data_IF_475055055525
#
_entry.id   IF_475055055525
#
_cell.length_a   1.000
_cell.length_b   1.000
_cell.length_c   1.000
_cell.angle_alpha   90.00
_cell.angle_beta   90.00
_cell.angle_gamma   90.00
#
_symmetry.space_group_name_H-M   'P 1'
#
loop_
_entity.id
_entity.type
_entity.pdbx_description
1 polymer ?
#
# COMPACT_ATOMS: atom_id res chain seq x y z
N UNK A 1 -27.86 1.16 6.26
CA UNK A 1 -26.90 1.47 6.84
C UNK A 1 -25.86 1.41 6.35
N UNK A 2 -24.55 1.57 6.94
CA UNK A 2 -23.33 1.84 6.17
C UNK A 2 -22.92 0.58 5.86
N UNK A 3 -22.86 -0.30 4.41
CA UNK A 3 -22.11 -1.46 4.42
C UNK A 3 -20.64 -1.84 4.91
N UNK A 4 -19.94 -0.85 5.70
CA UNK A 4 -18.97 -0.46 6.32
C UNK A 4 -18.88 -0.68 7.75
N UNK A 5 -17.92 -2.09 8.14
CA UNK A 5 -18.11 -1.96 9.78
C UNK A 5 -17.85 -1.16 10.08
N UNK A 6 -18.68 -1.07 11.38
CA UNK A 6 -17.93 0.25 12.48
C UNK A 6 -17.52 -0.29 13.64
N UNK A 7 -17.56 0.72 14.78
CA UNK A 7 -16.70 0.10 15.85
C UNK A 7 -18.04 -0.27 16.90
N UNK A 8 -18.36 -1.82 17.85
CA UNK A 8 -19.01 -2.42 18.35
C UNK A 8 -18.32 -2.40 19.71
N UNK A 9 -17.56 -1.80 20.31
CA UNK A 9 -17.39 -1.48 21.66
C UNK A 9 -16.91 -0.32 21.99
N UNK A 10 -17.11 0.76 22.93
CA UNK A 10 -16.47 1.44 23.87
C UNK A 10 -15.21 2.14 23.53
N UNK A 11 -14.55 3.34 23.14
CA UNK A 11 -13.22 3.67 22.84
C UNK A 11 -12.56 3.61 24.83
N UNK A 12 -12.99 3.46 25.32
CA UNK A 12 -12.20 2.78 26.65
C UNK A 12 -12.04 1.00 26.25
N UNK A 13 -12.74 0.58 25.78
CA UNK A 13 -12.51 -1.10 25.63
C UNK A 13 -11.70 -1.53 24.92
N UNK A 14 -11.03 -0.32 24.10
CA UNK A 14 -10.43 -0.08 22.59
C UNK A 14 -9.02 -0.21 22.94
N UNK A 15 -8.85 0.94 24.40
CA UNK A 15 -7.73 1.18 24.95
C UNK A 15 -7.59 0.31 25.56
N UNK A 16 -8.22 -0.51 26.35
CA UNK A 16 -7.65 -1.62 27.93
C UNK A 16 -7.26 -3.00 26.78
N UNK A 17 -7.85 -3.34 25.63
CA UNK A 17 -7.83 -4.36 24.74
C UNK A 17 -6.51 -3.77 23.99
N UNK A 18 -5.94 -3.09 23.36
CA UNK A 18 -4.62 -2.14 23.35
C UNK A 18 -3.33 -2.82 24.69
N UNK A 19 -3.88 -2.49 25.31
CA UNK A 19 -2.70 -2.38 26.73
C UNK A 19 -2.81 -4.20 26.78
N UNK A 20 -3.97 -4.88 26.39
CA UNK A 20 -3.56 -6.74 26.40
C UNK A 20 -3.03 -7.37 25.66
N UNK A 21 -3.01 -6.72 24.72
CA UNK A 21 -2.11 -6.99 22.79
C UNK A 21 -0.95 -7.03 22.89
N UNK A 22 0.15 -5.90 23.98
CA UNK A 22 1.32 -5.65 24.40
C UNK A 22 1.60 -6.93 25.04
N UNK A 23 1.08 -7.56 26.03
CA UNK A 23 1.38 -8.68 27.23
C UNK A 23 1.63 -9.93 25.92
N UNK A 24 2.56 -10.88 26.40
CA UNK A 24 2.67 -12.16 26.17
C UNK A 24 0.90 -13.21 26.10
N UNK A 25 0.78 -13.60 25.33
CA UNK A 25 -0.63 -14.15 25.38
C UNK A 25 -0.51 -15.58 24.85
N UNK A 26 -0.91 -16.52 25.79
CA UNK A 26 -0.75 -17.70 26.27
C UNK A 26 -2.34 -18.22 25.84
N UNK A 27 -2.45 -19.50 25.13
CA UNK A 27 -3.25 -20.10 24.59
C UNK A 27 -4.17 -21.35 25.23
N UNK A 28 -4.15 -21.11 26.27
CA UNK A 28 -4.72 -22.01 27.30
C UNK A 28 -6.24 -22.07 27.27
N UNK A 29 -7.09 -23.34 27.81
CA UNK A 29 -8.04 -23.39 27.68
C UNK A 29 -8.83 -22.24 28.47
N UNK A 30 -8.50 -21.66 29.54
CA UNK A 30 -9.00 -20.63 30.99
C UNK A 30 -8.38 -19.18 30.35
N UNK A 31 -7.65 -18.95 29.75
CA UNK A 31 -7.23 -17.79 28.95
C UNK A 31 -7.82 -17.47 27.50
N UNK A 32 -8.60 -18.49 26.60
CA UNK A 32 -8.55 -18.22 25.45
C UNK A 32 -9.95 -17.22 25.08
N UNK A 33 -11.07 -17.63 26.03
CA UNK A 33 -12.14 -16.49 25.96
C UNK A 33 -11.74 -15.20 25.93
N UNK A 34 -11.33 -14.77 27.07
CA UNK A 34 -10.31 -13.75 27.07
C UNK A 34 -9.55 -12.91 26.26
N UNK A 35 -9.18 -13.97 25.58
CA UNK A 35 -7.82 -13.74 24.43
C UNK A 35 -8.36 -13.38 23.67
N UNK A 36 -9.43 -14.34 23.16
CA UNK A 36 -10.38 -13.92 22.11
C UNK A 36 -11.14 -12.23 22.11
N UNK A 37 -12.02 -11.77 23.03
CA UNK A 37 -12.33 -11.17 23.13
C UNK A 37 -11.56 -9.92 22.64
N UNK A 38 -10.25 -9.89 23.13
CA UNK A 38 -9.38 -9.11 23.36
C UNK A 38 -9.02 -8.55 21.84
N UNK A 39 -8.68 -9.94 20.75
CA UNK A 39 -8.39 -9.24 19.53
C UNK A 39 -10.19 -9.22 18.79
N UNK A 40 -11.20 -9.46 19.19
CA UNK A 40 -12.84 -9.10 18.83
C UNK A 40 -12.92 -7.28 18.74
N UNK A 41 -12.40 -7.36 20.06
CA UNK A 41 -12.29 -5.11 20.32
C UNK A 41 -11.20 -4.76 19.36
N UNK A 42 -10.28 -5.54 19.37
CA UNK A 42 -8.65 -4.74 18.49
C UNK A 42 -9.33 -5.02 16.74
N UNK A 43 -9.86 -6.04 16.68
CA UNK A 43 -10.26 -6.33 15.13
C UNK A 43 -11.37 -5.41 14.86
N UNK A 44 -12.59 -5.35 15.57
CA UNK A 44 -13.77 -4.08 15.19
C UNK A 44 -13.14 -2.55 15.26
N UNK A 45 -12.15 -2.17 15.95
CA UNK A 45 -11.13 -0.80 16.38
C UNK A 45 -10.86 -1.02 14.29
N UNK A 46 -9.77 -1.91 14.30
CA UNK A 46 -9.47 -1.78 13.14
C UNK A 46 -10.09 -1.82 11.46
N UNK A 47 -11.12 -2.63 11.92
CA UNK A 47 -12.38 -2.75 10.87
C UNK A 47 -12.94 -1.70 10.67
N UNK A 48 -13.35 -0.99 11.49
CA UNK A 48 -13.95 0.53 11.35
C UNK A 48 -13.19 1.23 10.65
N UNK A 49 -11.90 1.36 10.21
CA UNK A 49 -10.76 2.01 9.52
C UNK A 49 -11.09 1.60 8.41
N UNK A 50 -11.71 0.62 7.61
CA UNK A 50 -12.10 0.29 6.80
C UNK A 50 -12.73 1.70 5.21
N UNK A 51 -13.78 2.19 6.14
CA UNK A 51 -14.54 3.48 5.47
C UNK A 51 -13.94 4.38 5.55
N UNK A 52 -13.00 4.89 6.25
CA UNK A 52 -12.20 5.92 6.14
C UNK A 52 -10.91 5.68 5.13
N UNK A 53 -10.77 4.94 5.75
CA UNK A 53 -9.30 4.29 4.48
C UNK A 53 -10.04 4.44 2.83
N UNK A 54 -10.67 3.79 2.92
CA UNK A 54 -11.48 3.67 1.06
C UNK A 54 -12.01 5.20 0.72
N UNK A 55 -12.87 5.88 1.37
CA UNK A 55 -12.85 7.36 1.55
C UNK A 55 -11.43 8.42 0.78
N UNK A 56 -10.51 8.35 1.54
CA UNK A 56 -9.14 8.78 1.30
C UNK A 56 -8.39 8.22 -0.01
N UNK A 57 -8.57 6.78 -0.14
CA UNK A 57 -8.18 6.22 -1.43
C UNK A 57 -8.73 6.52 -2.62
N UNK A 58 -10.15 7.04 -2.28
CA UNK A 58 -10.99 7.76 -3.60
C UNK A 58 -10.68 8.99 -4.03
N UNK A 59 -10.33 9.95 -2.49
CA UNK A 59 -9.92 10.98 -2.71
C UNK A 59 -8.26 10.90 -3.61
N UNK A 60 -7.62 10.45 -2.94
CA UNK A 60 -6.52 10.20 -3.43
C UNK A 60 -6.24 9.81 -5.47
N UNK A 61 -7.26 8.83 -5.55
CA UNK A 61 -7.19 9.09 -6.59
C UNK A 61 -7.81 9.63 -8.06
N UNK A 62 -8.93 10.12 -7.62
CA UNK A 62 -9.77 11.81 -7.95
C UNK A 62 -8.98 12.81 -7.92
N UNK A 63 -7.28 12.97 -7.30
CA UNK A 63 -6.67 14.07 -6.92
C UNK A 63 -5.29 13.63 -8.24
N UNK A 64 -5.22 12.16 -8.31
CA UNK A 64 -4.09 11.80 -9.22
C UNK A 64 -5.31 12.07 -10.58
N UNK A 65 -6.01 11.80 -10.76
CA UNK A 65 -6.78 11.67 -11.82
C UNK A 65 -6.71 13.23 -12.63
N UNK A 66 -7.52 14.28 -11.79
CA UNK A 66 -7.01 15.60 -11.88
C UNK A 66 -6.12 16.03 -12.24
N UNK A 67 -4.69 15.63 -11.83
CA UNK A 67 -3.21 16.33 -11.83
C UNK A 67 -3.10 15.47 -13.35
N UNK A 68 -3.83 14.70 -14.29
CA UNK A 68 -3.20 13.88 -15.07
C UNK A 68 -2.12 12.94 -14.61
N UNK A 69 -2.00 12.76 -13.58
CA UNK A 69 -0.83 11.50 -12.99
C UNK A 69 -1.23 10.18 -13.64
N UNK A 70 -0.77 9.29 -13.55
CA UNK A 70 -0.50 7.95 -14.30
C UNK A 70 -0.01 7.32 -12.92
N UNK A 71 0.00 6.11 -12.55
CA UNK A 71 0.14 5.39 -11.19
C UNK A 71 -1.21 4.65 -11.03
N UNK A 72 -0.67 4.30 -9.90
CA UNK A 72 -1.86 3.10 -9.05
C UNK A 72 -1.95 3.96 -7.50
N UNK A 73 -3.15 3.07 -7.16
CA UNK A 73 -3.52 3.51 -5.68
C UNK A 73 -4.12 2.45 -5.21
N UNK A 74 -3.91 2.18 -4.12
CA UNK A 74 -3.84 0.90 -2.92
C UNK A 74 -4.38 1.48 -1.99
N UNK A 75 -5.06 0.50 -1.05
CA UNK A 75 -5.14 0.90 0.51
C UNK A 75 -4.78 -0.90 1.09
N UNK A 76 -4.87 -0.47 2.58
CA UNK A 76 -4.76 -1.81 3.48
C UNK A 76 -5.01 -1.96 4.77
N UNK A 77 -5.35 -2.30 5.36
CA UNK A 77 -5.56 -2.61 6.76
C UNK A 77 -4.16 -3.29 6.90
N UNK A 78 -3.91 -2.78 8.27
CA UNK A 78 -2.88 -3.47 9.43
C UNK A 78 -2.74 -4.38 9.74
N UNK A 79 -1.54 -5.73 9.44
CA UNK A 79 -1.78 -6.94 10.31
C UNK A 79 -1.59 -6.43 11.68
N UNK A 80 -2.41 -7.33 12.58
CA UNK A 80 -2.27 -7.83 14.05
C UNK A 80 -1.44 -8.06 14.60
N UNK A 81 0.11 -8.58 14.32
CA UNK A 81 1.54 -8.91 14.19
C UNK A 81 2.00 -7.78 14.33
N UNK A 82 1.91 -6.68 13.45
CA UNK A 82 2.53 -5.52 13.47
C UNK A 82 2.15 -4.40 14.05
N UNK A 83 0.27 -4.63 14.71
CA UNK A 83 -0.36 -3.84 15.19
C UNK A 83 0.40 -3.63 16.80
N UNK A 84 0.44 -5.33 17.15
CA UNK A 84 1.38 -5.66 18.33
C UNK A 84 2.81 -5.53 18.81
N UNK A 85 3.61 -5.70 17.51
CA UNK A 85 4.71 -5.26 17.20
C UNK A 85 4.73 -3.84 17.66
N UNK A 86 4.45 -2.84 17.12
CA UNK A 86 4.39 -1.79 17.19
C UNK A 86 4.00 -0.79 18.28
N UNK A 87 2.58 -1.60 19.10
CA UNK A 87 2.45 -1.15 20.71
C UNK A 87 3.37 -1.54 21.60
N UNK A 88 4.11 -2.47 21.35
CA UNK A 88 5.20 -3.00 22.35
C UNK A 88 6.41 -2.09 21.99
N UNK A 89 6.56 -1.11 21.20
CA UNK A 89 7.73 -0.25 20.82
C UNK A 89 8.27 1.24 21.08
N UNK A 90 6.54 1.58 21.59
CA UNK A 90 5.87 2.90 21.61
C UNK A 90 4.85 2.91 22.87
N UNK A 91 4.93 4.17 23.34
CA UNK A 91 4.35 4.27 24.44
C UNK A 91 3.00 5.29 23.86
N UNK A 92 2.16 4.41 23.16
CA UNK A 92 1.07 4.50 22.56
C UNK A 92 -0.12 3.48 22.82
N UNK A 93 -1.38 4.02 22.30
CA UNK A 93 -2.73 3.04 22.62
C UNK A 93 -2.71 2.63 21.18
N UNK A 94 -3.78 1.42 21.47
CA UNK A 94 -4.38 0.94 19.85
C UNK A 94 -5.59 2.14 19.03
N UNK A 95 -5.82 2.86 19.95
CA UNK A 95 -6.79 3.77 19.30
C UNK A 95 -5.65 4.91 19.31
N UNK A 96 -4.58 5.20 19.55
CA UNK A 96 -3.72 6.52 18.51
C UNK A 96 -2.91 6.13 17.68
N UNK A 97 -2.79 4.29 16.99
CA UNK A 97 -2.30 4.60 16.07
C UNK A 97 -2.46 4.83 14.96
N UNK A 98 -1.66 5.70 14.15
CA UNK A 98 -1.64 6.42 12.93
C UNK A 98 -2.00 5.22 11.94
N UNK A 99 -1.36 4.45 11.99
CA UNK A 99 -1.63 3.30 10.56
C UNK A 99 -2.01 2.31 10.50
N UNK A 100 -3.47 2.11 11.02
CA UNK A 100 -4.64 0.97 11.25
C UNK A 100 -5.04 0.74 10.13
N UNK A 101 -5.28 2.19 9.47
CA UNK A 101 -5.44 1.82 7.58
C UNK A 101 -4.73 2.85 7.23
N UNK A 102 -4.31 2.39 5.66
CA UNK A 102 -2.71 3.01 4.79
C UNK A 102 -3.52 3.15 3.72
N UNK A 103 -3.32 4.13 2.70
CA UNK A 103 -3.89 4.57 1.54
C UNK A 103 -2.27 4.69 0.67
N UNK A 104 -2.00 4.25 -0.20
CA UNK A 104 -0.44 4.36 -1.22
C UNK A 104 -0.98 4.76 -2.53
N UNK A 105 0.20 5.50 -2.77
CA UNK A 105 0.04 6.41 -4.21
C UNK A 105 1.39 5.52 -4.86
N UNK A 106 0.93 4.97 -6.03
CA UNK A 106 2.82 4.60 -6.30
C UNK A 106 2.48 5.13 -7.96
N UNK A 107 3.66 7.08 -8.17
CA UNK A 107 3.08 7.65 -9.30
C UNK A 107 4.75 7.38 -10.22
N UNK A 108 5.22 7.88 -11.42
CA UNK A 108 6.03 7.72 -12.58
C UNK A 108 7.13 8.00 -11.53
N UNK A 109 7.25 8.84 -11.40
CA UNK A 109 8.86 9.65 -10.82
C UNK A 109 8.73 10.52 -9.57
N UNK A 110 9.61 11.12 -9.30
CA UNK A 110 9.60 11.60 -7.77
C UNK A 110 8.83 13.36 -8.27
N UNK A 111 8.97 13.83 -9.14
CA UNK A 111 8.41 15.07 -9.54
C UNK A 111 6.53 14.86 -9.63
N UNK A 112 6.43 14.20 -10.26
CA UNK A 112 4.68 13.28 -9.74
C UNK A 112 4.39 13.54 -8.58
N UNK A 113 5.44 12.75 -7.44
CA UNK A 113 4.98 11.99 -6.32
C UNK A 113 5.08 13.62 -5.25
N UNK A 114 6.01 14.44 -5.61
CA UNK A 114 5.99 15.82 -4.73
C UNK A 114 4.88 16.89 -5.19
N UNK A 115 4.86 16.93 -6.88
CA UNK A 115 3.18 17.59 -7.33
C UNK A 115 2.02 16.88 -6.70
N UNK A 116 1.64 15.61 -6.26
CA UNK A 116 0.39 15.03 -5.87
C UNK A 116 0.73 15.22 -4.16
N UNK A 117 1.92 15.62 -3.71
CA UNK A 117 1.63 15.65 -1.95
C UNK A 117 1.47 16.94 -1.98
N UNK A 118 1.85 18.20 -2.54
CA UNK A 118 1.36 19.58 -2.80
C UNK A 118 -0.23 19.74 -2.92
N UNK A 119 -0.57 19.19 -3.90
CA UNK A 119 -2.26 19.01 -3.89
C UNK A 119 -2.79 18.33 -3.22
N UNK A 120 -2.40 17.22 -2.21
CA UNK A 120 -3.27 16.58 -0.93
C UNK A 120 -3.24 16.98 -0.05
N UNK A 121 -2.23 17.74 0.23
CA UNK A 121 -1.71 18.44 1.70
C UNK A 121 -2.83 19.45 1.63
N UNK A 122 -2.81 20.38 0.57
CA UNK A 122 -3.46 21.87 0.56
C UNK A 122 -4.85 21.41 0.78
N UNK A 123 -5.59 20.46 -0.52
CA UNK A 123 -6.88 20.29 -0.74
C UNK A 123 -7.72 19.14 0.02
N UNK A 124 -6.90 18.53 1.36
CA UNK A 124 -7.82 17.20 1.59
C UNK A 124 -9.19 17.73 2.79
N UNK A 125 -10.06 17.62 2.58
CA UNK A 125 -10.90 17.65 3.57
C UNK A 125 -11.09 17.37 4.80
N UNK A 126 -9.90 16.53 5.21
CA UNK A 126 -9.34 15.92 6.34
C UNK A 126 -8.44 16.98 6.73
N UNK A 127 -8.00 16.55 8.45
CA UNK A 127 -7.67 17.45 9.32
C UNK A 127 -6.53 16.51 9.09
N UNK A 128 -5.10 17.50 8.86
CA UNK A 128 -3.90 17.27 8.72
C UNK A 128 -3.52 16.90 10.09
N UNK A 129 -2.65 16.00 10.00
CA UNK A 129 -2.23 15.44 11.94
C UNK A 129 -0.77 15.48 11.97
N UNK A 130 -0.04 14.90 10.61
CA UNK A 130 1.23 14.69 10.69
C UNK A 130 1.81 14.54 9.41
N UNK A 131 2.86 15.15 9.20
CA UNK A 131 3.69 14.74 8.01
C UNK A 131 5.00 14.18 8.16
N UNK A 132 5.61 13.71 7.45
CA UNK A 132 6.56 13.33 7.21
C UNK A 132 7.33 12.97 5.84
N UNK A 133 8.82 13.61 5.75
CA UNK A 133 9.79 13.84 4.52
C UNK A 133 10.37 12.84 4.28
N UNK A 134 10.42 11.52 4.02
CA UNK A 134 11.00 10.65 3.54
C UNK A 134 11.69 10.80 2.69
N UNK A 135 10.89 11.45 1.17
CA UNK A 135 11.87 11.29 -0.11
C UNK A 135 12.90 11.90 0.04
N UNK A 136 12.74 13.25 0.90
CA UNK A 136 13.94 14.17 0.68
C UNK A 136 14.96 13.93 2.16
N UNK A 137 14.41 13.53 3.18
CA UNK A 137 15.06 13.06 4.22
C UNK A 137 15.30 11.61 4.68
N UNK A 138 15.69 10.92 4.10
CA UNK A 138 15.42 9.33 4.26
C UNK A 138 15.93 8.80 5.50
N UNK A 139 15.45 7.35 5.86
CA UNK A 139 15.72 6.60 7.26
C UNK A 139 16.91 6.02 6.96
N UNK A 140 17.91 6.17 7.97
CA UNK A 140 18.83 5.53 8.00
C UNK A 140 19.21 4.10 7.64
N UNK A 141 17.93 3.24 7.31
CA UNK A 141 18.12 2.25 6.67
C UNK A 141 18.18 2.36 4.51
N UNK A 142 17.65 3.44 4.30
CA UNK A 142 18.03 4.36 3.31
C UNK A 142 16.12 4.11 2.53
N UNK A 143 15.59 3.68 3.43
CA UNK A 143 14.01 4.12 3.15
C UNK A 143 13.69 5.55 2.95
N UNK A 144 12.91 5.41 2.00
CA UNK A 144 12.10 6.69 1.29
C UNK A 144 10.56 6.33 0.48
N UNK A 145 9.65 7.68 1.31
CA UNK A 145 8.75 7.82 0.54
C UNK A 145 8.11 9.07 1.21
N UNK A 146 7.09 10.03 1.08
CA UNK A 146 6.01 10.93 1.27
C UNK A 146 5.14 10.49 2.48
N UNK A 147 4.92 10.50 3.72
CA UNK A 147 4.07 9.96 5.02
C UNK A 147 3.17 11.20 5.11
N UNK A 148 1.73 11.21 4.80
CA UNK A 148 0.94 11.95 5.59
C UNK A 148 -0.45 11.06 6.18
N UNK A 149 -0.41 11.70 7.58
CA UNK A 149 -1.87 10.94 8.60
C UNK A 149 -2.77 12.28 8.22
N UNK A 150 -3.71 11.35 8.09
CA UNK A 150 -4.87 12.44 8.12
C UNK A 150 -6.02 12.17 9.19
N UNK A 151 -7.03 12.71 10.09
CA UNK A 151 -8.25 12.35 10.95
C UNK A 151 -9.13 12.24 10.22
N UNK A 152 -9.77 11.33 9.77
CA UNK A 152 -10.99 11.30 8.64
C UNK A 152 -11.96 12.68 9.60
N UNK A 153 -12.56 13.31 9.12
CA UNK A 153 -13.71 14.20 8.70
C UNK A 153 -14.86 13.80 8.20
N UNK A 154 -16.17 13.70 9.00
CA UNK A 154 -17.17 12.85 8.44
C UNK A 154 -17.89 14.67 7.61
N UNK A 155 -18.15 13.77 6.06
CA UNK A 155 -19.36 15.27 5.43
C UNK A 155 -20.77 14.95 5.91
N UNK A 156 -21.43 13.68 6.40
CA UNK A 156 -22.81 13.61 6.95
C UNK A 156 -23.14 12.81 8.08
N UNK A 157 -24.18 13.14 8.82
CA UNK A 157 -24.79 12.12 9.78
C UNK A 157 -24.48 10.70 9.52
N UNK A 158 -24.44 10.39 8.52
CA UNK A 158 -24.11 8.48 8.14
C UNK A 158 -22.34 8.26 8.39
N UNK A 159 -21.56 9.63 8.32
CA UNK A 159 -20.12 9.04 8.44
C UNK A 159 -19.81 9.64 9.91
N UNK A 160 -20.42 9.81 10.79
CA UNK A 160 -19.88 10.42 11.90
C UNK A 160 -19.66 9.10 12.94
N UNK A 161 -20.12 8.01 12.48
CA UNK A 161 -19.52 7.32 13.01
C UNK A 161 -17.91 6.54 13.12
N UNK A 162 -17.42 7.23 11.72
CA UNK A 162 -15.99 7.02 11.29
C UNK A 162 -15.24 8.48 11.99
N UNK A 163 -15.88 9.08 12.90
CA UNK A 163 -14.85 10.98 13.32
C UNK A 163 -13.70 10.19 13.46
N UNK A 164 -12.42 11.00 13.15
CA UNK A 164 -10.99 11.07 14.05
C UNK A 164 -10.63 10.19 13.83
N UNK A 165 -10.58 8.74 12.73
CA UNK A 165 -9.89 7.35 12.36
C UNK A 165 -8.61 8.39 11.71
N UNK A 166 -7.88 7.62 11.76
CA UNK A 166 -6.18 8.25 11.41
C UNK A 166 -6.19 6.80 10.44
N UNK A 167 -5.45 7.75 9.40
CA UNK A 167 -5.25 6.81 7.97
C UNK A 167 -4.04 7.41 7.58
N UNK A 168 -3.08 6.95 7.45
CA UNK A 168 -1.49 7.21 6.67
C UNK A 168 -1.46 6.55 4.98
N UNK A 169 -1.45 8.13 4.57
CA UNK A 169 -0.73 8.23 3.32
C UNK A 169 0.42 8.09 2.69
N UNK A 170 0.83 7.41 1.77
CA UNK A 170 2.19 6.68 1.61
C UNK A 170 2.50 7.33 -0.16
N UNK A 171 3.06 8.48 -0.48
CA UNK A 171 3.15 8.49 -1.48
C UNK A 171 4.59 8.26 -1.61
N UNK A 172 5.03 7.75 -3.12
CA UNK A 172 5.82 6.97 -3.61
C UNK A 172 6.14 7.31 -4.99
N UNK A 173 7.48 7.26 -5.70
CA UNK A 173 7.77 6.98 -7.18
C UNK A 173 7.70 5.34 -7.04
N UNK A 174 8.02 4.88 -8.72
CA UNK A 174 8.27 3.79 -9.10
C UNK A 174 9.48 3.93 -8.18
N UNK A 175 10.72 3.73 -8.56
CA UNK A 175 11.56 3.51 -7.64
C UNK A 175 11.93 3.21 -6.34
N UNK A 176 11.26 4.11 -5.31
CA UNK A 176 11.16 3.94 -3.97
C UNK A 176 10.33 3.10 -3.69
N UNK A 177 8.82 2.72 -3.85
CA UNK A 177 8.23 1.41 -4.11
C UNK A 177 9.12 0.48 -4.51
N UNK A 178 9.58 0.05 -5.49
CA UNK A 178 10.40 -0.98 -6.16
C UNK A 178 11.34 -1.92 -5.02
N UNK A 179 12.13 -0.48 -4.21
CA UNK A 179 12.92 -0.61 -3.38
C UNK A 179 12.17 -0.78 -2.26
N UNK A 180 11.14 -0.62 -1.39
CA UNK A 180 10.37 -1.02 -0.44
C UNK A 180 9.83 -2.33 -0.62
N UNK A 181 9.64 -2.77 -1.80
CA UNK A 181 9.03 -3.84 -1.98
C UNK A 181 10.22 -4.83 -2.03
N UNK A 182 11.58 -4.42 -2.87
CA UNK A 182 12.80 -5.86 -2.46
C UNK A 182 12.84 -6.29 -0.63
N UNK A 183 13.28 -5.17 0.04
CA UNK A 183 13.29 -5.01 1.14
C UNK A 183 12.44 -6.11 1.85
N UNK A 184 10.99 -5.81 1.35
CA UNK A 184 10.44 -6.64 1.90
C UNK A 184 9.92 -8.06 1.63
N UNK A 185 10.29 -8.45 0.21
CA UNK A 185 10.45 -9.61 -0.34
C UNK A 185 11.82 -10.43 0.54
N UNK A 186 12.87 -9.88 0.41
CA UNK A 186 13.76 -10.15 1.19
C UNK A 186 13.94 -10.47 2.44
N UNK A 187 13.54 -10.19 3.41
CA UNK A 187 12.83 -9.96 4.29
C UNK A 187 12.27 -11.24 4.65
N UNK A 188 10.91 -11.61 4.05
CA UNK A 188 9.72 -12.21 3.86
C UNK A 188 10.68 -13.76 3.78
N UNK A 189 11.58 -13.80 2.94
CA UNK A 189 12.32 -14.69 2.08
C UNK A 189 13.50 -15.70 3.34
N UNK A 190 14.04 -14.68 4.14
CA UNK A 190 14.81 -14.87 5.47
C UNK A 190 14.59 -15.15 6.75
N UNK A 191 13.16 -14.66 6.24
CA UNK A 191 12.27 -14.58 7.72
C UNK A 191 12.90 -13.46 8.99
N UNK A 192 13.44 -12.51 8.33
CA UNK A 192 14.21 -10.81 8.92
C UNK A 192 13.58 -9.98 8.57
N UNK A 193 13.24 -9.40 9.86
CA UNK A 193 12.26 -8.32 9.71
C UNK A 193 13.28 -6.90 9.71
N UNK A 194 14.03 -7.00 7.93
CA UNK A 194 14.90 -5.96 7.87
C UNK A 194 14.40 -4.54 7.55
N UNK A 195 13.04 -4.79 7.27
CA UNK A 195 12.38 -3.17 7.43
C UNK A 195 13.25 -1.88 8.84
N UNK A 196 12.88 -2.87 9.78
CA UNK A 196 13.25 -2.24 11.01
C UNK A 196 14.97 -2.21 11.51
N UNK A 197 15.64 -2.93 10.44
CA UNK A 197 17.08 -2.57 10.36
C UNK A 197 17.26 -3.88 11.04
N UNK A 198 16.67 -4.95 11.26
CA UNK A 198 17.11 -6.68 11.82
C UNK A 198 17.38 -7.50 11.00
N UNK A 199 18.57 -7.91 10.83
CA UNK A 199 18.54 -8.85 9.73
C UNK A 199 20.44 -8.78 9.40
N UNK A 200 20.56 -9.94 8.09
CA UNK A 200 22.23 -9.62 7.74
C UNK A 200 22.26 -8.23 7.38
N UNK A 201 23.93 -7.76 8.02
CA UNK A 201 24.27 -6.73 7.71
C UNK A 201 24.21 -5.98 6.44
N UNK A 202 25.09 -7.00 5.44
CA UNK A 202 25.33 -7.04 4.15
C UNK A 202 24.69 -6.79 3.33
N UNK A 203 23.34 -7.10 3.61
CA UNK A 203 21.84 -6.92 2.94
C UNK A 203 21.53 -5.47 3.59
N UNK A 204 21.23 -5.17 4.66
CA UNK A 204 21.00 -3.91 4.84
C UNK A 204 21.89 -2.72 4.17
N UNK A 205 23.07 -3.13 3.79
CA UNK A 205 24.18 -1.95 3.67
C UNK A 205 23.80 -2.26 2.10
N UNK A 206 23.52 -3.13 1.49
CA UNK A 206 23.26 -3.12 -0.23
C UNK A 206 22.13 -2.44 -0.64
N UNK A 207 20.70 -2.71 0.45
CA UNK A 207 19.85 -1.57 0.34
C UNK A 207 20.01 -0.39 0.76
N UNK A 208 20.56 0.33 1.49
CA UNK A 208 21.00 1.04 1.73
C UNK A 208 21.93 1.92 0.59
N UNK A 209 22.91 1.52 0.22
CA UNK A 209 23.49 1.90 -1.24
C UNK A 209 22.95 2.13 -2.15
N UNK A 210 21.67 1.18 -2.62
CA UNK A 210 20.78 1.35 -3.72
C UNK A 210 19.60 2.23 -3.60
N UNK A 211 19.13 2.51 -2.39
CA UNK A 211 18.17 3.83 -2.55
C UNK A 211 18.92 5.27 -2.50
N UNK A 212 20.46 5.08 -2.21
CA UNK A 212 21.52 5.91 -2.20
C UNK A 212 21.52 6.47 -4.38
N UNK A 213 21.66 5.53 -4.62
CA UNK A 213 21.64 4.83 -5.93
C UNK A 213 20.30 5.68 -6.81
N UNK A 214 19.20 5.18 -6.38
CA UNK A 214 17.76 6.10 -6.97
C UNK A 214 17.66 7.19 -6.62
N UNK A 215 17.87 7.59 -5.27
CA UNK A 215 18.41 9.42 -5.10
C UNK A 215 19.12 9.92 -6.19
N UNK A 216 19.84 9.54 -6.16
CA UNK A 216 20.81 10.17 -7.28
C UNK A 216 20.37 10.15 -8.42
N UNK A 217 19.25 8.76 -9.10
CA UNK A 217 18.87 9.19 -10.57
C UNK A 217 17.64 9.82 -10.85
N UNK A 218 17.05 9.87 -8.77
CA UNK A 218 15.40 10.95 -8.92
C UNK A 218 16.37 12.50 -8.54
N UNK A 219 16.99 12.62 -8.34
CA UNK A 219 18.11 14.14 -8.28
C UNK A 219 17.50 14.79 -6.86
N UNK A 220 17.52 13.51 -5.94
CA UNK A 220 16.92 13.73 -4.25
C UNK A 220 18.32 13.42 -3.50
N UNK A 221 18.32 14.57 -2.36
CA UNK A 221 19.42 14.39 -1.35
C UNK A 221 19.45 13.16 -0.87
N UNK A 222 20.79 12.43 -0.54
CA UNK A 222 21.42 11.26 0.36
C UNK A 222 22.44 11.67 0.95
N UNK A 223 22.62 10.92 1.90
CA UNK A 223 23.73 11.14 3.05
C UNK A 223 25.27 10.62 2.43
N UNK A 224 26.07 11.49 1.87
CA UNK A 224 26.99 11.63 1.44
C UNK A 224 28.16 10.54 2.42
N UNK A 225 27.80 9.02 2.13
CA UNK A 225 28.97 8.57 2.74
C UNK A 225 30.16 8.53 2.42
N UNK A 226 31.08 9.75 1.81
CA UNK A 226 32.30 9.77 1.31
C UNK A 226 32.82 8.84 0.02
N UNK A 227 32.95 9.44 -1.03
CA UNK A 227 32.74 8.54 -2.46
C UNK A 227 34.53 8.10 -2.93
N UNK A 228 34.77 6.81 -2.98
CA UNK A 228 35.19 6.13 -4.22
C UNK A 228 35.18 4.94 -3.40
N UNK A 229 33.97 3.95 -3.51
CA UNK A 229 33.26 3.71 -4.90
C UNK A 229 32.22 3.26 -4.22
N UNK A 230 30.47 3.73 -4.15
CA UNK A 230 29.32 3.07 -3.93
C UNK A 230 29.07 1.88 -4.77
N UNK A 231 29.34 2.25 -6.13
CA UNK A 231 29.10 0.90 -6.58
C UNK A 231 29.90 -0.21 -6.85
N UNK A 232 31.25 0.21 -6.36
CA UNK A 232 32.00 -1.40 -6.57
C UNK A 232 31.16 -1.90 -5.15
N UNK A 233 31.22 -0.80 -3.82
CA UNK A 233 30.59 -1.79 -2.84
C UNK A 233 29.62 -2.30 -3.00
N UNK A 234 28.49 -1.97 -3.87
CA UNK A 234 27.59 -2.40 -4.53
C UNK A 234 27.88 -3.96 -5.65
N UNK A 235 28.77 -3.83 -5.92
CA UNK A 235 29.12 -5.15 -6.64
C UNK A 235 30.05 -5.84 -5.74
N UNK A 236 30.52 -5.35 -4.88
CA UNK A 236 31.70 -6.39 -3.79
C UNK A 236 30.36 -7.19 -2.83
N UNK A 237 29.14 -6.62 -2.47
CA UNK A 237 27.95 -6.86 -1.68
C UNK A 237 26.92 -7.62 -2.06
N UNK A 238 27.22 -7.75 -3.91
CA UNK A 238 26.73 -8.63 -4.61
C UNK A 238 27.16 -9.82 -4.87
N UNK A 239 28.20 -10.11 -5.00
CA UNK A 239 29.47 -11.07 -5.24
C UNK A 239 29.20 -11.92 -4.14
N UNK A 240 29.21 -11.33 -2.67
CA UNK A 240 29.17 -12.09 -1.28
C UNK A 240 27.71 -12.40 -1.39
N UNK A 241 26.49 -11.75 -1.31
CA UNK A 241 25.54 -11.85 -1.43
C UNK A 241 24.30 -12.88 -2.24
N UNK A 242 25.54 -12.92 -3.72
CA UNK A 242 24.89 -13.70 -4.54
C UNK A 242 23.36 -13.17 -4.97
N UNK A 243 23.13 -11.46 -4.72
CA UNK A 243 21.51 -10.65 -4.43
C UNK A 243 20.81 -10.86 -5.73
N UNK A 244 21.57 -10.70 -6.85
CA UNK A 244 20.81 -11.06 -8.06
C UNK A 244 20.18 -11.98 -8.06
N UNK A 245 20.95 -13.67 -7.70
CA UNK A 245 20.46 -14.82 -7.98
C UNK A 245 19.27 -14.89 -6.82
N UNK A 246 19.13 -14.65 -5.57
CA UNK A 246 18.71 -14.48 -4.41
C UNK A 246 17.04 -13.89 -4.72
N UNK A 247 17.29 -12.92 -5.51
CA UNK A 247 15.82 -11.59 -6.23
C UNK A 247 15.74 -12.70 -7.55
N UNK A 248 16.43 -13.83 -8.33
CA UNK A 248 15.77 -14.16 -9.24
C UNK A 248 14.97 -15.45 -8.28
N UNK A 249 15.36 -16.29 -7.69
CA UNK A 249 15.08 -16.62 -6.96
C UNK A 249 13.73 -16.62 -6.37
N UNK A 250 13.82 -15.79 -5.78
CA UNK A 250 12.35 -15.20 -5.11
C UNK A 250 11.23 -15.00 -5.98
N UNK A 251 11.34 -14.22 -7.17
CA UNK A 251 10.54 -14.18 -8.59
C UNK A 251 10.10 -15.95 -8.71
N UNK A 252 10.62 -16.49 -8.96
CA UNK A 252 10.43 -18.37 -9.11
C UNK A 252 9.89 -18.94 -8.27
N UNK A 253 10.30 -18.44 -6.71
CA UNK A 253 9.61 -19.44 -5.89
C UNK A 253 8.03 -18.85 -5.48
N UNK A 254 7.24 -18.06 -5.85
CA UNK A 254 6.14 -17.68 -5.51
C UNK A 254 5.27 -18.11 -6.20
N UNK A 255 4.56 -19.32 -5.98
CA UNK A 255 3.55 -19.99 -6.78
C UNK A 255 2.01 -19.44 -6.06
N UNK A 256 2.16 -18.25 -7.06
CA UNK A 256 0.70 -17.83 -7.02
C UNK A 256 -0.36 -19.11 -7.71
N UNK A 257 -1.34 -19.84 -6.68
CA UNK A 257 -2.51 -20.14 -7.43
C UNK A 257 -2.73 -18.40 -8.48
N UNK A 258 -3.25 -18.97 -9.75
CA UNK A 258 -3.47 -18.53 -10.94
C UNK A 258 -4.84 -17.89 -10.22
N UNK A 259 -4.41 -16.36 -10.30
CA UNK A 259 -5.66 -15.32 -10.16
C UNK A 259 -7.00 -16.34 -10.63
N UNK A 260 -7.80 -16.95 -10.09
CA UNK A 260 -8.53 -17.88 -10.62
C UNK A 260 -9.74 -17.25 -11.48
N UNK A 261 -9.42 -17.43 -12.80
CA UNK A 261 -10.32 -16.37 -14.45
C UNK A 261 -11.59 -15.86 -13.81
N UNK A 262 -11.77 -14.53 -13.57
CA UNK A 262 -12.09 -14.03 -13.02
C UNK A 262 -13.30 -14.08 -14.11
N UNK A 263 -14.88 -14.16 -13.65
CA UNK A 263 -15.54 -14.36 -14.94
C UNK A 263 -16.05 -13.05 -15.11
N UNK A 264 -15.87 -12.80 -16.63
CA UNK A 264 -15.33 -11.26 -17.49
C UNK A 264 -16.09 -10.15 -16.79
N UNK A 265 -16.89 -10.18 -16.01
CA UNK A 265 -17.94 -9.48 -15.10
C UNK A 265 -18.13 -8.86 -13.99
N UNK A 266 -16.68 -9.96 -13.51
CA UNK A 266 -16.48 -10.06 -11.66
C UNK A 266 -15.16 -8.76 -11.79
N UNK A 267 -15.32 -8.36 -11.07
CA UNK A 267 -14.57 -6.84 -10.37
C UNK A 267 -14.72 -6.54 -9.01
N UNK A 268 -13.66 -7.89 -8.30
CA UNK A 268 -13.83 -7.60 -6.57
C UNK A 268 -12.56 -5.95 -6.46
N UNK A 269 -13.09 -5.87 -5.72
CA UNK A 269 -11.90 -4.45 -5.20
C UNK A 269 -11.49 -4.73 -3.65
N UNK A 270 -11.74 -5.55 -2.97
CA UNK A 270 -11.66 -6.08 -1.52
C UNK A 270 -11.17 -7.74 -2.00
N UNK A 271 -9.46 -7.53 -0.97
CA UNK A 271 -9.06 -9.09 -1.42
C UNK A 271 -8.35 -9.36 0.05
N UNK A 272 -8.00 -10.58 -0.05
CA UNK A 272 -7.27 -10.64 1.36
C UNK A 272 -6.47 -11.90 1.08
N UNK A 273 -5.30 -11.31 1.10
CA UNK A 273 -4.02 -11.77 0.30
C UNK A 273 -3.80 -12.39 1.98
N UNK A 274 -3.12 -14.02 2.04
CA UNK A 274 -2.58 -14.52 2.52
C UNK A 274 -1.29 -15.54 2.31
N UNK A 275 -0.62 -15.42 2.90
CA UNK A 275 1.22 -16.18 2.71
C UNK A 275 1.28 -16.88 3.52
N UNK A 276 1.65 -17.90 3.36
CA UNK A 276 2.35 -18.77 3.90
C UNK A 276 3.71 -18.96 4.02
N UNK A 277 4.15 -18.77 4.92
CA UNK A 277 6.04 -18.85 5.07
C UNK A 277 6.69 -19.89 4.78
N UNK A 278 5.95 -20.98 5.32
CA UNK A 278 6.38 -22.33 5.25
C UNK A 278 6.27 -23.05 3.92
N UNK A 279 4.93 -22.72 3.39
CA UNK A 279 5.20 -23.64 1.92
C UNK A 279 5.58 -22.59 0.53
N UNK A 280 5.86 -21.58 0.96
CA UNK A 280 6.18 -20.01 -0.13
C UNK A 280 4.75 -19.91 -1.11
N UNK A 281 3.77 -19.57 -0.21
CA UNK A 281 2.44 -19.88 -1.42
C UNK A 281 1.60 -18.86 -0.93
N UNK A 282 1.08 -18.07 -1.96
CA UNK A 282 0.03 -16.67 -2.08
C UNK A 282 -1.03 -17.64 -2.24
N UNK A 283 -2.29 -17.22 -1.18
CA UNK A 283 -3.58 -17.52 -1.52
C UNK A 283 -4.33 -16.13 -1.23
N UNK A 284 -5.41 -15.57 -2.63
CA UNK A 284 -6.53 -14.75 -2.67
C UNK A 284 -7.35 -15.03 -2.49
N UNK A 285 -8.27 -14.56 -1.76
CA UNK A 285 -9.50 -14.53 -1.60
C UNK A 285 -10.46 -13.13 -2.06
N UNK A 286 -11.47 -13.58 -2.40
CA UNK A 286 -11.88 -12.20 -2.95
C UNK A 286 -12.79 -11.77 -1.88
N UNK A 287 -13.28 -10.35 -1.55
CA UNK A 287 -14.44 -10.12 -0.59
C UNK A 287 -15.53 -9.34 -1.78
N UNK A 288 -16.64 -10.15 -1.00
CA UNK A 288 -18.20 -9.30 -2.19
C UNK A 288 -18.33 -8.11 -1.72
N UNK A 289 -18.17 -8.34 -0.43
CA UNK A 289 -18.93 -6.45 0.11
C UNK A 289 -17.62 -6.17 1.54
N UNK A 290 -16.91 -5.13 1.35
CA UNK A 290 -16.95 -4.36 2.67
C UNK A 290 -17.32 -4.70 4.16
N UNK A 291 -18.68 -5.23 4.32
CA UNK A 291 -19.48 -5.66 5.79
C UNK A 291 -18.96 -6.89 5.88
N UNK A 292 -17.86 -7.95 4.91
CA UNK A 292 -17.21 -9.03 5.38
C UNK A 292 -16.11 -8.40 5.67
N UNK A 293 -15.39 -7.29 5.96
CA UNK A 293 -14.05 -6.94 6.33
C UNK A 293 -14.33 -7.55 7.75
N UNK A 294 -14.97 -7.22 8.70
CA UNK A 294 -15.40 -7.52 10.01
C UNK A 294 -14.79 -9.22 10.22
N UNK A 295 -15.55 -9.66 9.94
CA UNK A 295 -15.72 -11.39 10.19
C UNK A 295 -14.84 -12.39 9.35
N UNK A 296 -13.83 -11.35 7.93
CA UNK A 296 -12.95 -11.65 7.99
C UNK A 296 -11.69 -11.71 8.83
N UNK A 297 -11.31 -10.53 9.44
CA UNK A 297 -10.65 -9.50 10.15
C UNK A 297 -10.62 -10.25 11.60
N UNK A 298 -11.75 -11.25 12.26
CA UNK A 298 -12.44 -12.05 13.20
C UNK A 298 -11.43 -13.21 13.58
N UNK A 299 -12.29 -14.04 12.12
CA UNK A 299 -11.35 -15.34 11.83
C UNK A 299 -9.64 -15.86 12.18
N UNK A 300 -9.07 -14.33 12.07
CA UNK A 300 -7.88 -14.61 12.21
C UNK A 300 -6.91 -14.11 13.40
N UNK A 301 -7.89 -14.04 14.51
CA UNK A 301 -7.40 -13.83 15.92
C UNK A 301 -6.50 -15.04 16.49
N UNK A 302 -7.42 -15.98 15.83
CA UNK A 302 -6.63 -17.99 16.31
C UNK A 302 -5.44 -17.97 15.53
N UNK A 303 -4.90 -17.77 14.39
CA UNK A 303 -4.29 -18.04 13.43
C UNK A 303 -3.06 -16.96 13.69
N UNK A 304 -3.03 -15.60 14.17
CA UNK A 304 -1.69 -15.07 14.35
C UNK A 304 -1.24 -15.44 15.65
N UNK A 305 -1.65 -16.00 16.37
CA UNK A 305 -1.45 -15.87 18.14
C UNK A 305 0.02 -16.68 17.92
N UNK A 306 0.53 -17.43 17.50
CA UNK A 306 1.84 -18.00 17.91
C UNK A 306 2.94 -18.37 17.10
N UNK A 307 2.42 -18.70 15.92
CA UNK A 307 3.08 -19.86 15.14
C UNK A 307 4.40 -18.57 13.59
N UNK A 308 3.60 -17.47 13.70
CA UNK A 308 4.37 -16.57 12.57
C UNK A 308 4.32 -16.83 11.13
N UNK A 309 3.39 -18.01 10.94
CA UNK A 309 3.66 -19.30 9.66
C UNK A 309 2.65 -18.41 8.93
N UNK A 310 1.84 -17.47 9.25
CA UNK A 310 0.65 -17.10 7.84
C UNK A 310 0.97 -15.60 8.40
N UNK A 311 0.95 -14.78 7.35
CA UNK A 311 0.70 -13.40 7.22
C UNK A 311 -0.50 -12.65 6.11
N UNK A 312 -1.18 -12.06 6.97
CA UNK A 312 -2.43 -11.77 6.34
C UNK A 312 -2.58 -10.25 5.94
N UNK A 313 -3.89 -9.90 5.18
CA UNK A 313 -4.13 -8.53 5.14
C UNK A 313 -4.61 -8.30 4.02
N UNK A 314 -6.01 -7.56 4.64
CA UNK A 314 -6.98 -6.90 3.55
C UNK A 314 -6.59 -5.40 3.26
N UNK A 315 -6.82 -5.69 1.67
CA UNK A 315 -6.44 -4.75 0.73
C UNK A 315 -7.86 -4.55 0.09
N UNK A 316 -7.56 -3.21 -0.56
CA UNK A 316 -8.50 -2.33 -1.39
C UNK A 316 -7.69 -1.89 -2.70
N UNK A 317 -8.08 -2.18 -3.68
CA UNK A 317 -7.49 -1.62 -5.49
C UNK A 317 -8.70 -0.98 -6.13
N UNK A 318 -8.07 -0.30 -7.45
CA UNK A 318 -8.58 0.40 -8.15
C UNK A 318 -9.42 -0.32 -9.10
N UNK A 319 -8.27 -1.50 -9.52
CA UNK A 319 -8.67 -2.81 -10.53
C UNK A 319 -7.43 -4.35 -9.67
N UNK A 320 -8.46 -5.33 -10.01
CA UNK A 320 -7.94 -6.42 -9.15
C UNK A 320 -6.43 -6.96 -10.23
N UNK A 321 -6.38 -6.10 -11.56
CA UNK A 321 -5.03 -6.35 -12.21
C UNK A 321 -4.13 -5.79 -11.16
N UNK A 322 -4.39 -4.75 -10.94
CA UNK A 322 -3.55 -3.67 -9.68
C UNK A 322 -3.26 -4.23 -8.53
N UNK A 323 -3.47 -5.81 -8.32
CA UNK A 323 -3.06 -6.68 -6.76
C UNK A 323 -1.35 -6.42 -6.83
N UNK A 324 -0.91 -7.61 -8.22
CA UNK A 324 0.55 -7.77 -8.06
C UNK A 324 1.21 -6.28 -8.11
N UNK A 325 0.89 -5.60 -8.63
CA UNK A 325 1.58 -4.21 -9.17
C UNK A 325 1.51 -3.60 -7.85
N UNK A 326 0.80 -3.32 -6.43
CA UNK A 326 0.74 -2.73 -5.69
C UNK A 326 1.15 -3.10 -4.60
N UNK A 327 0.98 -4.79 -4.47
CA UNK A 327 1.33 -5.17 -3.35
C UNK A 327 2.62 -6.35 -4.02
N UNK A 328 3.51 -6.43 -4.87
CA UNK A 328 4.45 -6.90 -5.15
C UNK A 328 5.49 -8.15 -4.77
N UNK A 329 5.71 -7.71 -3.64
CA UNK A 329 6.28 -8.08 -2.14
C UNK A 329 5.67 -9.57 -1.95
N UNK A 330 4.28 -9.64 -2.07
CA UNK A 330 3.89 -11.09 -1.77
C UNK A 330 3.95 -11.65 -2.77
N UNK A 331 4.09 -11.48 -4.21
CA UNK A 331 4.10 -12.22 -5.36
C UNK A 331 5.60 -12.48 -5.84
N UNK A 332 6.91 -11.67 -5.01
CA UNK A 332 7.83 -11.83 -5.70
C UNK A 332 8.54 -11.12 -6.69
N UNK A 333 8.04 -10.19 -7.14
CA UNK A 333 7.96 -9.33 -8.40
C UNK A 333 8.61 -8.09 -7.66
N UNK A 334 10.30 -8.89 -7.79
CA UNK A 334 11.59 -7.60 -7.70
C UNK A 334 11.94 -7.11 -8.49
N UNK A 335 11.40 -6.99 -10.35
CA UNK A 335 12.33 -7.54 -11.17
C UNK A 335 12.72 -5.92 -11.67
N UNK A 336 12.11 -4.73 -11.30
CA UNK A 336 12.44 -3.33 -11.12
C UNK A 336 13.74 -3.02 -10.45
N UNK A 337 13.88 -3.77 -9.15
CA UNK A 337 14.89 -3.66 -8.31
C UNK A 337 15.95 -4.04 -8.35
N UNK A 338 15.46 -5.59 -9.11
CA UNK A 338 16.94 -6.55 -9.57
C UNK A 338 17.44 -5.68 -10.93
N UNK A 339 16.70 -5.49 -11.69
CA UNK A 339 17.31 -4.92 -13.35
C UNK A 339 18.01 -3.84 -12.74
N UNK A 340 17.67 -2.78 -12.00
CA UNK A 340 18.90 -1.65 -11.41
C UNK A 340 20.04 -1.76 -10.82
N UNK A 341 19.99 -3.24 -9.54
CA UNK A 341 21.22 -3.83 -9.01
C UNK A 341 21.93 -4.27 -10.22
N UNK A 342 21.33 -4.74 -11.33
CA UNK A 342 22.59 -5.02 -12.00
C UNK A 342 22.62 -4.19 -13.20
N UNK A 343 22.01 -3.30 -13.58
CA UNK A 343 22.33 -2.11 -14.26
C UNK A 343 23.49 -1.31 -13.52
N UNK A 344 23.81 -1.08 -12.07
CA UNK A 344 24.60 -0.80 -10.94
C UNK A 344 26.57 -1.52 -11.54
N UNK A 345 25.41 -3.06 -11.23
CA UNK A 345 26.83 -4.05 -11.16
C UNK A 345 27.53 -4.25 -12.69
N UNK A 346 26.66 -3.54 -13.62
CA UNK A 346 27.34 -3.69 -15.03
C UNK A 346 28.14 -1.60 -15.21
N UNK A 347 27.92 -1.36 -14.14
CA UNK A 347 28.31 0.19 -14.34
C UNK A 347 27.79 1.03 -14.88
N UNK A 348 26.56 0.53 -15.03
CA UNK A 348 25.54 1.88 -16.11
C UNK A 348 24.53 2.58 -15.02
N UNK A 349 23.77 3.57 -14.73
CA UNK A 349 23.49 4.31 -14.08
C UNK A 349 22.19 3.68 -13.81
N UNK A 350 21.34 3.76 -12.95
CA UNK A 350 20.00 3.86 -12.66
C UNK A 350 19.21 4.68 -13.60
N UNK A 351 17.96 4.88 -14.55
CA UNK A 351 17.37 5.41 -15.00
C UNK A 351 15.86 5.47 -14.54
N UNK A 352 15.69 6.51 -13.76
CA UNK A 352 13.94 6.91 -13.82
C UNK A 352 13.11 6.87 -15.00
N UNK A 353 12.28 6.09 -15.05
CA UNK A 353 11.74 6.30 -16.54
C UNK A 353 10.45 7.34 -16.49
N UNK A 354 10.85 8.77 -16.58
CA UNK A 354 9.48 9.47 -16.89
C UNK A 354 9.32 9.52 -18.14
N UNK A 355 7.50 9.20 -17.90
CA UNK A 355 7.26 9.06 -19.32
C UNK A 355 6.60 10.72 -19.63
N UNK A 356 6.92 10.82 -21.32
CA UNK A 356 6.89 12.37 -21.36
C UNK A 356 5.46 12.55 -21.38
N UNK A 357 4.99 14.02 -21.33
CA UNK A 357 3.91 14.70 -21.41
C UNK A 357 2.92 13.61 -23.15
N UNK A 358 1.96 13.09 -22.30
CA UNK A 358 1.47 12.90 -23.79
C UNK A 358 0.57 14.27 -24.31
N UNK A 359 0.90 14.68 -25.07
CA UNK A 359 0.06 16.02 -26.20
C UNK A 359 -1.36 14.80 -26.20
N UNK A 360 -2.05 14.88 -25.64
CA UNK A 360 -3.92 14.22 -26.12
C UNK A 360 -3.82 15.41 -27.00
N UNK A 361 -4.72 15.00 -28.21
CA UNK A 361 -5.24 15.85 -29.33
C UNK A 361 -6.04 16.32 -28.76
N UNK A 362 -6.91 17.81 -29.15
CA UNK A 362 -8.27 18.21 -28.45
C UNK A 362 -9.04 17.46 -28.76
N UNK A 363 -10.00 17.17 -27.84
CA UNK A 363 -11.10 15.98 -28.31
C UNK A 363 -11.79 16.86 -29.00
N UNK A 364 -12.68 15.81 -30.13
CA UNK A 364 -13.14 16.72 -31.03
C UNK A 364 -14.44 17.27 -30.85
N UNK A 365 -14.31 18.40 -31.54
CA UNK A 365 -15.66 19.55 -31.26
C UNK A 365 -16.79 19.09 -30.84
N UNK A 366 -17.20 19.39 -29.66
CA UNK A 366 -19.07 18.75 -29.34
C UNK A 366 -19.88 18.98 -30.56
N UNK A 367 -19.97 18.26 -31.19
CA UNK A 367 -21.25 18.40 -32.56
C UNK A 367 -22.65 18.70 -31.32
N UNK A 368 -22.70 20.16 -31.49
CA UNK A 368 -24.03 20.38 -31.09
C UNK A 368 -25.14 19.93 -31.77
N UNK A 369 -25.86 18.85 -31.06
CA UNK A 369 -26.81 18.07 -32.22
C UNK A 369 -27.72 19.54 -32.79
N UNK A 370 -27.93 19.39 -34.58
CA UNK A 370 -29.20 20.61 -34.80
C UNK A 370 -30.27 19.98 -34.09
N UNK A 371 -31.29 21.16 -33.18
CA UNK A 371 -32.29 20.91 -32.78
C UNK A 371 -33.24 21.18 -33.58
N UNK A 372 -33.14 21.91 -34.86
CA UNK A 372 -34.17 22.27 -35.68
C UNK A 372 -35.46 21.48 -36.50
N UNK A 373 -35.37 20.27 -35.94
CA UNK A 373 -36.09 18.98 -35.85
C UNK A 373 -36.97 19.08 -35.09
N UNK A 374 -36.87 19.96 -33.67
CA UNK A 374 -38.00 20.55 -32.47
C UNK A 374 -38.68 21.55 -32.69
N UNK A 375 -38.18 22.10 -33.81
CA UNK A 375 -38.61 23.52 -34.15
C UNK A 375 -39.64 23.70 -35.14
N UNK A 376 -39.87 22.46 -36.01
CA UNK A 376 -40.40 22.62 -37.14
C UNK A 376 -41.15 21.06 -37.73
N UNK A 377 -42.12 20.68 -37.12
CA UNK A 377 -42.96 19.41 -37.25
C UNK A 377 -43.27 19.47 -38.29
N UNK A 378 -43.14 20.25 -39.45
CA UNK A 378 -43.84 20.04 -41.08
C UNK A 378 -42.77 19.28 -41.69
N UNK A 379 -41.55 18.74 -42.01
CA UNK A 379 -40.39 18.42 -42.54
C UNK A 379 -40.49 16.91 -42.99
N UNK A 380 -41.49 16.67 -41.98
CA UNK A 380 -41.86 14.43 -42.49
C UNK A 380 -42.38 14.51 -43.61
N UNK A 381 -42.85 14.83 -44.87
CA UNK A 381 -43.09 14.18 -45.85
C UNK A 381 -42.00 15.33 -47.10
N UNK A 382 -41.01 14.75 -47.54
CA UNK A 382 -40.86 14.88 -48.74
C UNK A 382 -40.34 13.47 -49.28
N UNK A 383 -40.58 12.60 -50.21
CA UNK A 383 -40.37 11.47 -50.62
C UNK A 383 -39.00 11.50 -51.20
N UNK A 384 -38.48 10.45 -50.76
CA UNK A 384 -37.72 9.00 -51.05
C UNK A 384 -38.68 8.44 -52.97
N UNK A 385 -38.01 9.05 -53.78
CA UNK A 385 -38.44 9.20 -55.01
C UNK A 385 -36.40 8.80 -55.75
N UNK A 386 -36.26 7.53 -55.97
CA UNK A 386 -34.96 7.68 -57.01
C UNK A 386 -33.94 7.49 -56.41
#
# INVERSE_FOLDING_TARGET
MSEFPQLEYSKKDVVRAGKALTKRLVWEAETKAEIQTVFDIANSWRASHAFPMHRMRAELHGRMSSLKLKGLTAARLKQMSSIRGKLNRIESNLRQLQDLGGCRAVVPDIQQARLLVSDIVDKSPHKLTRQDHYMDSPRPSGYRSHHIVFAFNPRNKAEEGYEGRLIEMQIRSRLQHSWATAVEAVGLYRGENMKAGEGNQDWLRLFQLMSHEFAASEGCEYANDGSNSRAQEIVELNAILKATDALDSLSIAVHSLDLIALERNYKPRYCLIKYDQRNRKVDVSYLNSPSNIGGVLENFGDDEGDSGQFSSVVVELDKIDNLKKAYPNYFGDVQLFKSSLAAVVNGRPVKEYSLPPIERAPPPPKETPDDSWLRNPSRRYRRWTE
#
